data_IF_537686505736
#
_entry.id   IF_537686505736
#
_cell.length_a   1.000
_cell.length_b   1.000
_cell.length_c   1.000
_cell.angle_alpha   90.00
_cell.angle_beta   90.00
_cell.angle_gamma   90.00
#
_symmetry.space_group_name_H-M   'P 1'
#
loop_
_entity.id
_entity.type
_entity.pdbx_description
1 polymer ?
#
# COMPACT_ATOMS: atom_id res chain seq x y z
N UNK A 1 -13.66 -46.26 21.57
CA UNK A 1 -13.00 -44.35 22.03
C UNK A 1 -12.22 -44.37 21.06
N UNK A 2 -10.60 -44.80 20.76
CA UNK A 2 -10.37 -44.23 19.85
C UNK A 2 -10.34 -43.73 18.42
N UNK A 3 -11.48 -44.68 17.62
CA UNK A 3 -12.31 -44.73 16.48
C UNK A 3 -13.57 -43.51 16.31
N UNK A 4 -13.61 -43.13 17.83
CA UNK A 4 -14.38 -42.02 17.83
C UNK A 4 -13.36 -40.32 17.84
N UNK A 5 -12.43 -40.38 18.13
CA UNK A 5 -11.57 -39.37 18.83
C UNK A 5 -10.76 -39.50 17.14
N UNK A 6 -10.58 -40.29 16.51
CA UNK A 6 -9.83 -39.98 14.84
C UNK A 6 -11.05 -39.71 14.29
N UNK A 7 -12.31 -40.12 14.16
CA UNK A 7 -13.01 -39.38 13.41
C UNK A 7 -13.45 -38.32 13.54
N UNK A 8 -13.35 -37.52 14.81
CA UNK A 8 -13.57 -36.30 15.10
C UNK A 8 -12.65 -35.43 14.33
N UNK A 9 -11.27 -35.41 14.65
CA UNK A 9 -9.99 -34.99 14.24
C UNK A 9 -10.42 -34.99 12.68
N UNK A 10 -10.50 -36.02 11.63
CA UNK A 10 -11.18 -36.12 10.56
C UNK A 10 -11.91 -35.01 10.36
N UNK A 11 -12.78 -34.83 10.81
CA UNK A 11 -13.72 -34.01 10.67
C UNK A 11 -13.48 -32.44 11.13
N UNK A 12 -12.84 -32.29 11.87
CA UNK A 12 -12.36 -30.93 12.30
C UNK A 12 -11.35 -30.39 11.24
N UNK A 13 -10.28 -31.54 10.83
CA UNK A 13 -9.23 -30.74 9.68
C UNK A 13 -9.87 -30.81 8.09
N UNK A 14 -11.83 -31.49 8.29
CA UNK A 14 -12.06 -31.25 6.87
C UNK A 14 -13.19 -29.98 6.89
N UNK A 15 -13.47 -29.62 7.74
CA UNK A 15 -14.37 -28.51 8.45
C UNK A 15 -13.74 -27.29 8.28
N UNK A 16 -12.38 -27.32 8.98
CA UNK A 16 -11.55 -26.49 8.69
C UNK A 16 -10.77 -26.08 7.52
N UNK A 17 -10.82 -26.81 6.84
CA UNK A 17 -10.12 -26.95 5.28
C UNK A 17 -10.81 -26.30 4.24
N UNK A 18 -12.74 -26.50 4.23
CA UNK A 18 -13.51 -26.46 3.56
C UNK A 18 -13.85 -24.44 3.95
N UNK A 19 -13.39 -24.08 5.17
CA UNK A 19 -13.78 -22.74 5.63
C UNK A 19 -12.68 -22.19 5.10
N UNK A 20 -11.26 -22.37 4.98
CA UNK A 20 -9.92 -22.16 4.85
C UNK A 20 -10.25 -21.67 3.18
N UNK A 21 -10.76 -22.89 2.54
CA UNK A 21 -10.36 -22.74 1.12
C UNK A 21 -11.56 -21.78 1.23
N UNK A 22 -12.69 -21.37 1.23
CA UNK A 22 -14.15 -20.37 0.78
C UNK A 22 -13.43 -19.21 1.34
N UNK A 23 -12.64 -18.54 2.63
CA UNK A 23 -11.91 -17.26 2.96
C UNK A 23 -10.71 -16.89 2.36
N UNK A 24 -9.91 -18.25 1.63
CA UNK A 24 -9.09 -17.85 0.71
C UNK A 24 -9.70 -17.58 -0.97
N UNK A 25 -10.69 -18.05 -1.22
CA UNK A 25 -11.46 -17.99 -2.37
C UNK A 25 -12.17 -16.12 -2.32
N UNK A 26 -12.82 -16.13 -0.99
CA UNK A 26 -12.63 -14.51 -0.95
C UNK A 26 -12.37 -13.67 -0.60
N UNK A 27 -11.18 -14.01 0.12
CA UNK A 27 -9.83 -13.21 -0.50
C UNK A 27 -9.60 -12.68 -1.80
N UNK A 28 -9.56 -13.90 -2.40
CA UNK A 28 -9.09 -13.52 -4.05
C UNK A 28 -10.12 -12.76 -4.67
N UNK A 29 -11.41 -12.51 -4.57
CA UNK A 29 -11.97 -11.81 -5.00
C UNK A 29 -12.18 -10.76 -4.70
N UNK A 30 -12.03 -10.38 -3.41
CA UNK A 30 -11.72 -9.26 -3.00
C UNK A 30 -10.57 -8.12 -3.44
N UNK A 31 -9.52 -8.93 -3.48
CA UNK A 31 -8.45 -8.44 -4.32
C UNK A 31 -8.44 -8.06 -5.69
N UNK A 32 -9.43 -9.10 -6.36
CA UNK A 32 -9.82 -8.71 -7.58
C UNK A 32 -10.59 -7.52 -7.94
N UNK A 33 -11.39 -6.98 -6.98
CA UNK A 33 -12.22 -6.12 -6.86
C UNK A 33 -11.35 -4.62 -6.60
N UNK A 34 -10.81 -4.77 -5.48
CA UNK A 34 -9.29 -4.08 -5.25
C UNK A 34 -8.64 -3.65 -6.09
N UNK A 35 -7.97 -4.57 -6.97
CA UNK A 35 -7.58 -4.03 -8.08
C UNK A 35 -7.99 -3.76 -9.67
N UNK A 36 -9.52 -3.92 -9.87
CA UNK A 36 -10.53 -3.32 -10.39
C UNK A 36 -10.47 -1.68 -10.06
N UNK A 37 -11.09 -1.66 -8.76
CA UNK A 37 -11.36 -0.35 -8.74
C UNK A 37 -9.85 0.54 -8.74
N UNK A 38 -8.82 0.14 -8.08
CA UNK A 38 -7.61 0.77 -8.63
C UNK A 38 -7.45 1.17 -10.05
N UNK A 39 -7.37 0.27 -11.15
CA UNK A 39 -7.04 0.57 -12.61
C UNK A 39 -8.41 1.49 -13.27
N UNK A 40 -9.64 1.27 -12.70
CA UNK A 40 -10.77 1.54 -13.50
C UNK A 40 -11.14 2.92 -12.83
N UNK A 41 -11.39 3.10 -11.17
CA UNK A 41 -11.46 4.28 -10.44
C UNK A 41 -10.27 4.54 -10.18
N UNK A 42 -8.89 4.56 -10.44
CA UNK A 42 -7.88 5.87 -10.00
C UNK A 42 -8.11 6.63 -9.76
N UNK A 43 -8.27 6.80 -8.35
CA UNK A 43 -8.52 8.01 -7.09
C UNK A 43 -7.59 8.96 -7.63
N UNK A 44 -7.97 10.16 -7.90
CA UNK A 44 -6.72 11.68 -8.25
C UNK A 44 -6.46 11.69 -6.97
N UNK A 45 -4.87 11.23 -7.17
CA UNK A 45 -3.90 11.34 -5.95
C UNK A 45 -4.30 12.46 -5.21
N UNK A 46 -4.83 11.66 -3.99
CA UNK A 46 -3.93 12.41 -2.98
C UNK A 46 -2.52 11.65 -3.04
N UNK A 47 -1.88 12.17 -3.02
CA UNK A 47 -0.34 12.21 -3.01
C UNK A 47 0.16 11.25 -1.56
N UNK A 48 -0.14 10.13 -1.66
CA UNK A 48 0.51 9.77 -0.50
C UNK A 48 2.03 9.67 -1.07
N UNK A 49 2.89 10.22 -0.38
CA UNK A 49 4.66 10.67 -0.85
C UNK A 49 5.04 8.78 -0.73
N UNK A 50 4.78 8.17 -1.79
CA UNK A 50 5.83 7.80 -2.09
C UNK A 50 6.98 7.68 -2.01
N UNK A 51 7.86 7.60 -0.48
CA UNK A 51 9.04 7.34 -0.47
C UNK A 51 10.25 7.21 -0.92
N UNK A 52 9.74 8.40 -1.94
CA UNK A 52 10.54 9.03 -3.17
C UNK A 52 12.07 9.52 -2.49
N UNK A 53 12.84 8.45 -2.44
CA UNK A 53 14.19 9.39 -1.71
C UNK A 53 14.39 10.76 -1.91
N UNK A 54 13.53 11.56 -0.96
CA UNK A 54 13.76 13.07 -1.30
C UNK A 54 14.81 14.02 -1.38
N UNK A 55 15.91 13.10 -0.78
CA UNK A 55 16.85 13.74 -0.46
C UNK A 55 17.81 14.62 -1.59
N UNK A 56 17.84 14.16 -2.94
CA UNK A 56 18.25 14.66 -3.91
C UNK A 56 17.47 15.99 -4.70
N UNK A 57 16.21 15.56 -4.70
CA UNK A 57 15.58 16.67 -4.98
C UNK A 57 15.30 17.67 -4.25
N UNK A 58 15.34 17.18 -3.26
CA UNK A 58 14.86 18.41 -2.28
C UNK A 58 16.00 19.53 -1.90
N UNK A 59 17.18 19.31 -1.94
CA UNK A 59 18.42 19.89 -1.76
C UNK A 59 18.27 20.71 -3.21
N UNK A 60 18.26 20.12 -4.00
CA UNK A 60 18.59 20.95 -5.43
C UNK A 60 17.14 22.41 -5.53
N UNK A 61 16.24 21.89 -4.76
CA UNK A 61 15.60 22.94 -5.35
C UNK A 61 15.78 24.10 -3.97
N UNK A 62 16.02 23.60 -2.78
CA UNK A 62 16.33 24.47 -1.72
C UNK A 62 17.44 25.23 -2.32
N UNK A 63 18.15 24.89 -2.48
CA UNK A 63 19.55 25.46 -3.13
C UNK A 63 18.54 26.51 -4.14
N UNK A 64 18.58 26.14 -5.22
CA UNK A 64 18.38 27.20 -5.86
C UNK A 64 16.89 28.54 -5.36
N UNK A 65 15.66 27.81 -4.38
CA UNK A 65 15.48 28.78 -3.71
C UNK A 65 16.09 29.87 -3.17
N UNK A 66 17.02 29.55 -2.00
CA UNK A 66 18.31 30.31 -1.19
C UNK A 66 18.81 31.11 -2.48
N UNK A 67 19.49 30.61 -3.95
CA UNK A 67 20.19 31.36 -4.38
C UNK A 67 19.10 32.69 -5.55
N UNK A 68 18.46 32.17 -5.22
CA UNK A 68 17.47 33.57 -5.97
C UNK A 68 16.47 34.75 -4.77
N UNK A 69 16.49 33.77 -3.71
CA UNK A 69 15.55 34.86 -2.55
C UNK A 69 17.27 35.94 -2.35
N UNK A 70 18.90 35.14 -1.97
CA UNK A 70 19.91 35.99 -2.13
C UNK A 70 19.81 36.95 -3.30
N UNK A 71 20.06 36.25 -4.35
CA UNK A 71 19.64 37.59 -5.51
C UNK A 71 19.42 38.59 -5.36
N UNK A 72 17.61 38.28 -5.39
CA UNK A 72 16.86 39.45 -5.37
C UNK A 72 17.03 40.39 -4.11
N UNK A 73 17.55 40.02 -2.82
CA UNK A 73 18.14 41.23 -1.87
C UNK A 73 19.22 41.41 -2.19
N UNK A 74 19.84 41.30 -2.93
CA UNK A 74 21.16 41.93 -3.22
C UNK A 74 20.93 42.80 -4.33
N UNK A 75 20.13 42.31 -5.50
CA UNK A 75 19.14 43.18 -6.30
C UNK A 75 18.23 44.55 -5.77
N UNK A 76 17.84 44.61 -4.68
CA UNK A 76 17.13 45.24 -3.59
C UNK A 76 17.50 46.57 -3.16
N UNK A 77 18.72 45.81 -2.52
CA UNK A 77 19.59 46.58 -1.31
C UNK A 77 20.86 47.09 -1.84
N UNK A 78 21.29 46.93 -3.00
CA UNK A 78 22.14 47.75 -4.16
C UNK A 78 21.78 49.06 -4.64
#
# INVERSE_FOLDING_TARGET
MTELMSSGIEIMVAGMGIVFLFLAMLVVSINIMSSLVHRYFPDPTLLSPVARDIKSTSDQSLIAAITVAVHQYRSKYK
#
